data_IF_944864729760
#
_entry.id   IF_944864729760
#
_cell.length_a   1.000
_cell.length_b   1.000
_cell.length_c   1.000
_cell.angle_alpha   90.00
_cell.angle_beta   90.00
_cell.angle_gamma   90.00
#
_symmetry.space_group_name_H-M   'P 1'
#
loop_
_entity.id
_entity.type
_entity.pdbx_description
1 polymer ?
#
# COMPACT_ATOMS: atom_id res chain seq x y z
N UNK A 1 19.22 -31.61 21.97
CA UNK A 1 18.78 -31.97 20.61
C UNK A 1 17.50 -32.30 20.88
N UNK A 2 16.38 -32.51 22.45
CA UNK A 2 14.89 -32.58 22.55
C UNK A 2 14.37 -30.91 22.62
N UNK A 3 15.42 -30.00 22.51
CA UNK A 3 14.52 -28.30 22.83
C UNK A 3 13.71 -28.11 21.07
N UNK A 4 14.65 -28.82 20.33
CA UNK A 4 14.04 -28.17 18.59
C UNK A 4 12.81 -28.48 18.23
N UNK A 5 12.41 -29.57 19.18
CA UNK A 5 11.07 -30.35 18.34
C UNK A 5 9.79 -29.63 19.09
N UNK A 6 9.95 -28.60 20.03
CA UNK A 6 8.97 -27.88 20.87
C UNK A 6 8.86 -26.13 20.06
N UNK A 7 9.82 -25.82 19.50
CA UNK A 7 9.66 -24.49 18.93
C UNK A 7 9.04 -24.21 17.24
N UNK A 8 9.11 -25.29 16.28
CA UNK A 8 8.35 -25.99 15.08
C UNK A 8 6.97 -25.71 15.50
N UNK A 9 6.40 -26.31 16.14
CA UNK A 9 4.75 -25.83 16.15
C UNK A 9 4.27 -24.18 16.68
N UNK A 10 5.10 -23.71 17.69
CA UNK A 10 5.29 -22.29 18.06
C UNK A 10 5.04 -21.38 16.82
N UNK A 11 5.95 -21.27 16.05
CA UNK A 11 6.10 -20.67 14.74
C UNK A 11 4.80 -20.79 13.75
N UNK A 12 4.04 -22.15 13.70
CA UNK A 12 2.87 -22.01 12.92
C UNK A 12 1.61 -21.73 13.56
N UNK A 13 1.79 -21.64 14.73
CA UNK A 13 0.68 -20.64 15.62
C UNK A 13 0.65 -19.17 15.59
N UNK A 14 1.69 -19.05 14.88
CA UNK A 14 2.23 -17.30 15.11
C UNK A 14 2.23 -17.13 13.79
N UNK A 15 2.30 -18.30 12.54
CA UNK A 15 1.46 -17.40 11.55
C UNK A 15 0.05 -17.20 11.17
N UNK A 16 -0.94 -17.97 11.97
CA UNK A 16 -2.24 -17.53 11.93
C UNK A 16 -2.73 -16.51 12.45
N UNK A 17 -1.94 -15.78 13.17
CA UNK A 17 -2.23 -14.71 14.01
C UNK A 17 -2.50 -13.53 13.95
N UNK A 18 -1.12 -13.16 13.01
CA UNK A 18 -1.19 -12.28 11.52
C UNK A 18 -2.02 -11.69 11.12
N UNK A 19 -2.63 -12.44 10.38
CA UNK A 19 -3.71 -11.87 9.06
C UNK A 19 -4.75 -11.10 9.52
N UNK A 20 -5.14 -11.22 10.93
CA UNK A 20 -6.07 -10.51 11.57
C UNK A 20 -5.74 -8.82 12.03
N UNK A 21 -4.33 -8.42 12.34
CA UNK A 21 -4.41 -7.47 12.37
C UNK A 21 -3.85 -6.41 11.16
N UNK A 22 -3.21 -7.44 9.80
CA UNK A 22 -3.01 -6.64 9.02
C UNK A 22 -4.78 -6.76 8.06
N UNK A 23 -5.69 -7.19 8.43
CA UNK A 23 -7.20 -6.89 8.02
C UNK A 23 -7.64 -5.45 8.40
N UNK A 24 -7.61 -5.46 9.73
CA UNK A 24 -7.92 -4.26 10.40
C UNK A 24 -7.42 -3.00 10.09
N UNK A 25 -6.12 -2.92 9.69
CA UNK A 25 -5.20 -2.14 9.62
C UNK A 25 -5.52 -1.57 7.81
N UNK A 26 -5.91 -2.66 7.09
CA UNK A 26 -6.26 -2.49 5.64
C UNK A 26 -7.24 -1.90 5.54
N UNK A 27 -8.52 -1.88 6.56
CA UNK A 27 -9.39 -1.87 6.75
C UNK A 27 -9.82 -0.23 7.03
N UNK A 28 -8.90 0.23 8.15
CA UNK A 28 -8.76 1.70 8.41
C UNK A 28 -8.37 2.50 7.39
N UNK A 29 -7.62 2.20 6.66
CA UNK A 29 -6.65 2.79 5.22
C UNK A 29 -7.94 2.93 4.08
N UNK A 30 -8.35 1.77 3.96
CA UNK A 30 -9.63 1.45 3.01
C UNK A 30 -10.60 2.86 3.38
N UNK A 31 -11.00 2.80 4.70
CA UNK A 31 -12.52 3.87 5.20
C UNK A 31 -11.74 4.99 4.85
N UNK A 32 -10.58 5.84 5.38
CA UNK A 32 -10.23 6.71 5.05
C UNK A 32 -10.01 7.05 3.72
N UNK A 33 -9.94 6.25 2.89
CA UNK A 33 -9.62 6.38 1.27
C UNK A 33 -11.07 6.45 0.75
N UNK A 34 -12.09 5.97 1.66
CA UNK A 34 -13.63 6.32 1.01
C UNK A 34 -14.06 7.53 1.20
N UNK A 35 -13.42 8.10 1.84
CA UNK A 35 -14.01 9.25 2.61
C UNK A 35 -13.43 10.48 1.76
N UNK A 36 -12.17 10.58 1.25
CA UNK A 36 -11.46 11.10 0.57
C UNK A 36 -11.63 11.32 -1.08
N UNK A 37 -12.15 9.52 -1.90
CA UNK A 37 -12.01 9.03 -2.78
C UNK A 37 -13.36 9.40 -3.46
N UNK A 38 -14.31 8.20 -2.74
CA UNK A 38 -16.07 8.22 -2.83
C UNK A 38 -16.62 9.39 -3.25
N UNK A 39 -16.59 11.02 -2.75
CA UNK A 39 -17.58 11.46 -3.19
C UNK A 39 -17.05 11.98 -4.67
N UNK A 40 -15.92 11.42 -5.32
CA UNK A 40 -15.14 11.89 -6.87
C UNK A 40 -16.06 10.34 -7.67
N UNK A 41 -16.02 9.67 -7.11
CA UNK A 41 -16.55 8.09 -7.68
C UNK A 41 -17.81 7.80 -7.86
N UNK A 42 -18.60 9.08 -6.83
CA UNK A 42 -19.97 9.33 -6.69
C UNK A 42 -20.61 9.83 -7.95
N UNK A 43 -19.61 11.04 -7.80
CA UNK A 43 -19.56 12.06 -8.97
C UNK A 43 -19.39 11.55 -10.63
N UNK A 44 -18.61 10.77 -10.95
CA UNK A 44 -18.89 9.91 -11.60
C UNK A 44 -19.47 8.36 -12.22
N UNK A 45 -20.34 8.64 -11.13
CA UNK A 45 -22.00 8.01 -11.43
C UNK A 45 -21.84 6.46 -10.94
N UNK A 46 -20.55 6.04 -10.38
CA UNK A 46 -20.58 4.98 -10.20
C UNK A 46 -21.65 4.81 -8.21
N UNK A 47 -22.41 3.76 -8.20
CA UNK A 47 -22.81 3.25 -6.96
C UNK A 47 -22.38 3.23 -6.14
N UNK A 48 -22.54 4.13 -4.81
CA UNK A 48 -21.98 3.86 -3.36
C UNK A 48 -22.20 2.52 -2.93
N UNK A 49 -20.56 2.35 -2.70
CA UNK A 49 -20.65 0.86 -2.08
C UNK A 49 -21.01 -0.47 -2.91
N UNK A 50 -20.81 -0.17 -4.31
CA UNK A 50 -20.71 -0.94 -5.05
C UNK A 50 -19.25 -1.53 -5.65
N UNK A 51 -19.25 -2.75 -6.19
CA UNK A 51 -17.78 -2.56 -6.45
C UNK A 51 -17.20 -2.24 -7.28
N UNK A 52 -18.09 -1.95 -8.45
CA UNK A 52 -17.32 -0.47 -9.18
C UNK A 52 -17.12 0.62 -8.89
N UNK A 53 -17.81 1.47 -7.85
CA UNK A 53 -17.20 2.15 -6.98
C UNK A 53 -16.16 1.75 -5.99
N UNK A 54 -15.70 0.96 -5.37
CA UNK A 54 -14.71 0.38 -4.72
C UNK A 54 -13.54 0.59 -5.35
N UNK A 55 -13.16 -0.44 -6.89
CA UNK A 55 -12.49 0.21 -7.57
C UNK A 55 -12.34 1.11 -8.59
N UNK A 56 -13.01 2.35 -8.61
CA UNK A 56 -12.84 3.56 -8.56
C UNK A 56 -11.72 4.46 -7.52
N UNK A 57 -12.41 3.73 -6.56
CA UNK A 57 -11.56 4.09 -5.04
C UNK A 57 -9.42 3.73 -4.93
N UNK A 58 -9.91 2.78 -4.94
CA UNK A 58 -9.02 2.20 -5.36
C UNK A 58 -7.40 2.73 -6.62
N UNK A 59 -7.97 2.46 -7.40
CA UNK A 59 -7.56 3.44 -8.76
C UNK A 59 -7.21 5.03 -8.39
N UNK A 60 -8.12 5.82 -8.08
CA UNK A 60 -8.14 7.12 -7.79
C UNK A 60 -7.03 7.29 -6.48
N UNK A 61 -6.31 6.31 -5.74
CA UNK A 61 -5.59 6.42 -4.35
C UNK A 61 -4.20 6.05 -5.13
N UNK A 62 -4.14 5.44 -5.68
CA UNK A 62 -3.10 4.35 -6.45
C UNK A 62 -2.51 5.33 -7.42
N UNK A 63 -3.54 6.44 -8.53
CA UNK A 63 -2.66 6.88 -8.94
C UNK A 63 -2.19 8.51 -8.39
N UNK A 64 -3.18 8.72 -7.24
CA UNK A 64 -2.31 10.07 -6.06
C UNK A 64 -1.34 9.79 -5.61
N UNK A 65 -1.17 7.96 -4.93
CA UNK A 65 0.26 7.63 -4.36
C UNK A 65 1.60 7.51 -5.08
N UNK A 66 1.28 7.72 -6.41
CA UNK A 66 2.20 7.71 -7.31
C UNK A 66 3.40 8.64 -8.08
N UNK A 67 1.69 9.73 -7.79
CA UNK A 67 2.02 11.37 -8.10
C UNK A 67 2.92 11.61 -7.00
N UNK A 68 2.07 11.31 -5.40
CA UNK A 68 2.75 11.64 -4.62
C UNK A 68 4.57 11.39 -4.55
N UNK A 69 4.82 10.39 -4.43
CA UNK A 69 5.68 9.40 -4.38
C UNK A 69 6.79 10.24 -5.49
N UNK A 70 6.54 10.85 -6.97
CA UNK A 70 7.25 11.08 -7.93
C UNK A 70 7.79 12.79 -7.64
N UNK A 71 6.58 13.07 -6.74
CA UNK A 71 6.68 14.92 -6.13
C UNK A 71 7.84 15.17 -4.87
N UNK A 72 7.80 13.43 -4.48
CA UNK A 72 8.56 13.57 -2.90
C UNK A 72 9.98 13.23 -3.63
N UNK A 73 10.18 12.40 -4.32
CA UNK A 73 11.61 12.19 -5.10
C UNK A 73 11.76 12.63 -6.35
N UNK A 74 11.84 13.52 -6.42
CA UNK A 74 12.64 14.58 -7.74
C UNK A 74 13.20 13.30 -8.84
N UNK A 75 13.39 13.06 -9.80
CA UNK A 75 13.82 12.17 -10.29
C UNK A 75 15.57 12.76 -10.40
N UNK A 76 16.63 11.79 -9.73
CA UNK A 76 18.05 11.60 -9.56
C UNK A 76 18.67 12.66 -10.86
N UNK A 77 18.81 13.98 -10.44
CA UNK A 77 18.80 14.50 -12.11
C UNK A 77 18.54 16.30 -11.54
N UNK A 78 17.40 16.26 -10.82
CA UNK A 78 16.96 17.75 -11.50
C UNK A 78 17.11 18.81 -10.22
N UNK A 79 18.08 18.53 -9.25
CA UNK A 79 18.79 19.42 -8.75
C UNK A 79 20.80 19.45 -9.31
N UNK A 80 20.33 20.32 -10.26
CA UNK A 80 22.30 20.34 -10.83
C UNK A 80 22.95 20.71 -10.44
N UNK A 81 24.24 19.81 -10.40
CA UNK A 81 25.19 19.71 -9.68
C UNK A 81 25.90 18.48 -10.35
N UNK A 82 26.34 18.51 -11.35
CA UNK A 82 27.53 17.83 -12.18
C UNK A 82 27.66 15.55 -12.43
N UNK A 83 28.52 15.52 -13.35
CA UNK A 83 28.49 13.96 -13.83
C UNK A 83 29.13 13.39 -12.71
N UNK A 84 28.65 12.30 -12.19
CA UNK A 84 29.26 10.97 -12.04
C UNK A 84 28.99 10.14 -10.86
N UNK A 85 28.01 9.30 -11.02
CA UNK A 85 28.03 7.76 -9.87
C UNK A 85 28.11 6.72 -10.87
N UNK A 86 29.01 6.36 -11.55
CA UNK A 86 29.36 4.93 -11.71
C UNK A 86 29.11 3.88 -10.28
N UNK A 87 28.27 2.57 -9.97
CA UNK A 87 28.48 1.81 -9.23
C UNK A 87 26.86 2.00 -8.68
N UNK A 88 26.25 0.83 -8.53
CA UNK A 88 26.40 -0.40 -8.24
C UNK A 88 25.10 -1.10 -8.54
N UNK A 89 24.85 -1.93 -9.76
CA UNK A 89 24.14 -3.80 -9.68
C UNK A 89 24.09 -3.87 -8.61
N UNK A 90 22.51 -4.17 -8.22
CA UNK A 90 22.18 -5.17 -7.71
C UNK A 90 21.37 -6.29 -8.31
#
# INVERSE_FOLDING_TARGET
MRGLTLLLPALLLAACATPQEQAQQKQAEMAQRMVIYGPACSRLGYPTDSDQWRNCILNLSERDDIQRYYYSYPPPGYYGWGPGWRGYGW
#
